data_IF_586865480675
#
_entry.id   IF_586865480675
#
_cell.length_a   1.000
_cell.length_b   1.000
_cell.length_c   1.000
_cell.angle_alpha   90.00
_cell.angle_beta   90.00
_cell.angle_gamma   90.00
#
_symmetry.space_group_name_H-M   'P 1'
#
loop_
_entity.id
_entity.type
_entity.pdbx_description
1 polymer ?
#
# COMPACT_ATOMS: atom_id res chain seq x y z
N UNK A 1 -15.39 -14.67 5.95
CA UNK A 1 -15.25 -14.75 7.06
C UNK A 1 -14.96 -15.51 8.31
N UNK A 2 -15.93 -16.85 7.75
CA UNK A 2 -15.78 -18.01 8.33
C UNK A 2 -14.47 -18.75 8.17
N UNK A 3 -13.59 -18.84 7.48
CA UNK A 3 -12.59 -19.75 7.36
C UNK A 3 -11.22 -18.39 8.21
N UNK A 4 -11.30 -17.23 7.56
CA UNK A 4 -10.41 -16.48 8.95
C UNK A 4 -10.59 -16.92 10.68
N UNK A 5 -11.99 -17.03 10.87
CA UNK A 5 -12.64 -17.14 11.98
C UNK A 5 -12.12 -18.86 12.40
N UNK A 6 -12.26 -19.95 11.49
CA UNK A 6 -11.74 -21.34 12.25
C UNK A 6 -10.29 -20.63 12.10
N UNK A 7 -9.59 -20.18 11.23
CA UNK A 7 -8.24 -20.15 11.35
C UNK A 7 -7.67 -19.51 12.90
N UNK A 8 -8.20 -18.57 13.05
CA UNK A 8 -7.53 -17.73 14.41
C UNK A 8 -8.39 -18.64 15.34
N UNK A 9 -9.68 -19.21 15.73
CA UNK A 9 -10.31 -19.95 16.61
C UNK A 9 -8.98 -21.63 17.30
N UNK A 10 -8.60 -21.78 15.73
CA UNK A 10 -7.42 -22.95 15.64
C UNK A 10 -6.17 -22.72 16.22
N UNK A 11 -6.07 -21.45 15.56
CA UNK A 11 -4.36 -21.32 16.49
C UNK A 11 -4.40 -20.35 18.00
N UNK A 12 -5.46 -19.95 18.69
CA UNK A 12 -5.44 -19.34 19.50
C UNK A 12 -6.39 -19.50 20.85
N UNK A 13 -7.02 -21.11 20.43
CA UNK A 13 -8.28 -21.58 21.02
C UNK A 13 -9.14 -20.83 22.12
N UNK A 14 -9.94 -19.95 21.59
CA UNK A 14 -10.13 -18.86 22.55
C UNK A 14 -11.52 -18.38 21.46
N UNK A 15 -12.25 -17.90 21.91
CA UNK A 15 -13.64 -17.19 21.04
C UNK A 15 -13.40 -15.59 20.51
N UNK A 16 -13.61 -16.06 18.89
CA UNK A 16 -13.37 -15.00 17.95
C UNK A 16 -14.20 -14.11 17.77
N UNK A 17 -14.19 -12.55 18.01
CA UNK A 17 -14.98 -11.96 17.59
C UNK A 17 -14.88 -11.10 16.27
N UNK A 18 -15.47 -11.23 15.06
CA UNK A 18 -15.14 -10.90 14.00
C UNK A 18 -15.99 -9.22 13.64
N UNK A 19 -14.86 -8.26 12.55
CA UNK A 19 -15.84 -7.04 12.97
C UNK A 19 -15.32 -6.72 11.18
N UNK A 20 -16.02 -6.45 10.57
CA UNK A 20 -15.98 -5.39 9.00
C UNK A 20 -16.14 -4.35 9.06
N UNK A 21 -15.31 -3.59 8.48
CA UNK A 21 -15.56 -2.03 8.51
C UNK A 21 -15.07 -1.56 6.98
N UNK A 22 -16.41 -1.12 6.90
CA UNK A 22 -16.40 -0.45 5.00
C UNK A 22 -16.17 0.82 5.33
N UNK A 23 -15.19 1.42 4.86
CA UNK A 23 -14.07 2.09 4.72
C UNK A 23 -15.16 3.92 3.54
N UNK A 24 -15.77 3.12 2.77
CA UNK A 24 -15.86 3.96 1.79
C UNK A 24 -17.28 3.56 1.26
N UNK A 25 -18.49 4.71 1.31
CA UNK A 25 -19.69 4.00 0.59
C UNK A 25 -19.61 3.10 -0.20
N UNK A 26 -20.84 2.14 -0.48
CA UNK A 26 -21.14 1.05 -1.40
C UNK A 26 -22.45 0.09 -1.60
N UNK A 27 -23.36 -0.10 -2.77
CA UNK A 27 -24.25 -0.52 -2.71
C UNK A 27 -23.78 -2.09 -3.08
N UNK A 28 -22.84 -2.99 -3.16
CA UNK A 28 -22.61 -4.28 -2.66
C UNK A 28 -23.51 -4.64 -1.31
N UNK A 29 -23.80 -5.70 -2.20
CA UNK A 29 -24.82 -6.59 -0.42
C UNK A 29 -23.82 -7.10 0.24
N UNK A 30 -22.62 -7.62 0.43
CA UNK A 30 -21.86 -7.43 1.01
C UNK A 30 -21.55 -6.40 2.46
N UNK A 31 -21.57 -5.47 2.25
CA UNK A 31 -21.64 -4.28 3.12
C UNK A 31 -22.53 -4.23 4.04
N UNK A 32 -23.80 -4.97 3.97
CA UNK A 32 -25.28 -5.16 4.56
C UNK A 32 -25.74 -6.29 4.95
N UNK A 33 -24.40 -7.30 4.77
CA UNK A 33 -24.57 -9.12 4.96
C UNK A 33 -23.89 -8.95 6.36
N UNK A 34 -24.29 -9.61 7.61
CA UNK A 34 -23.88 -9.66 8.59
C UNK A 34 -23.63 -11.44 8.98
N UNK A 35 -24.16 -12.46 7.87
CA UNK A 35 -23.94 -13.67 8.36
C UNK A 35 -23.51 -14.30 6.97
N UNK A 36 -23.16 -15.65 7.24
CA UNK A 36 -23.11 -16.68 6.23
C UNK A 36 -23.45 -17.85 6.62
N UNK A 37 -24.58 -18.12 5.57
CA UNK A 37 -25.18 -19.28 5.67
C UNK A 37 -25.24 -20.84 4.77
N UNK A 38 -24.86 -21.93 4.95
CA UNK A 38 -24.80 -23.03 4.31
C UNK A 38 -25.63 -23.87 4.81
N UNK A 39 -26.00 -25.22 3.98
CA UNK A 39 -26.77 -25.99 4.39
C UNK A 39 -26.55 -26.40 5.96
N UNK A 40 -25.56 -26.66 6.60
CA UNK A 40 -24.88 -27.48 8.13
C UNK A 40 -24.09 -26.47 8.68
N UNK A 41 -23.95 -24.45 8.15
CA UNK A 41 -22.95 -23.96 8.28
C UNK A 41 -23.67 -22.97 8.51
N UNK A 42 -23.48 -21.93 9.84
CA UNK A 42 -24.11 -20.32 10.41
C UNK A 42 -22.83 -19.85 11.08
N UNK A 43 -22.87 -18.56 10.42
CA UNK A 43 -21.67 -17.75 11.19
C UNK A 43 -22.01 -16.31 11.11
N UNK A 44 -21.99 -15.91 11.82
CA UNK A 44 -22.05 -14.35 12.09
C UNK A 44 -20.99 -13.44 12.25
N UNK A 45 -20.70 -12.17 11.79
CA UNK A 45 -19.98 -10.77 12.49
C UNK A 45 -20.64 -9.83 12.11
N UNK A 46 -20.07 -8.47 12.77
CA UNK A 46 -20.58 -7.22 12.70
C UNK A 46 -19.91 -7.00 11.77
N UNK A 47 -21.09 -5.87 10.91
CA UNK A 47 -20.38 -4.90 9.75
C UNK A 47 -20.70 -3.63 10.31
N UNK A 48 -19.64 -2.51 10.15
CA UNK A 48 -20.15 -1.23 10.39
C UNK A 48 -18.73 -0.34 9.15
N UNK A 49 -20.50 0.45 8.72
CA UNK A 49 -20.17 1.34 7.54
C UNK A 49 -19.77 2.59 8.34
N UNK A 50 -18.74 2.91 7.94
CA UNK A 50 -17.88 4.20 8.81
C UNK A 50 -18.58 5.36 8.23
N UNK A 51 -19.20 5.50 7.26
CA UNK A 51 -20.39 6.92 6.60
C UNK A 51 -21.85 6.68 7.43
N UNK A 52 -21.70 5.87 8.18
CA UNK A 52 -23.36 5.86 8.72
C UNK A 52 -23.14 6.21 10.52
N UNK A 53 -21.67 5.83 10.78
CA UNK A 53 -21.12 6.19 12.30
C UNK A 53 -21.87 7.60 12.68
N UNK A 54 -22.16 8.21 13.59
CA UNK A 54 -21.86 9.38 14.77
C UNK A 54 -20.12 9.95 14.61
N UNK A 55 -19.68 10.75 14.13
CA UNK A 55 -18.59 11.34 14.34
C UNK A 55 -18.30 11.41 15.56
N UNK A 56 -18.65 11.75 16.71
CA UNK A 56 -18.93 11.94 18.26
C UNK A 56 -18.15 11.11 19.07
N UNK A 57 -18.48 9.68 18.57
CA UNK A 57 -18.14 8.43 19.54
C UNK A 57 -16.30 8.50 19.08
N UNK A 58 -15.84 8.85 17.62
CA UNK A 58 -14.85 8.53 16.81
C UNK A 58 -13.65 9.50 17.20
N UNK A 59 -14.34 10.97 17.49
CA UNK A 59 -13.57 11.65 18.36
C UNK A 59 -13.29 12.14 19.11
N UNK A 60 -13.68 11.23 19.88
CA UNK A 60 -13.64 10.57 21.27
C UNK A 60 -12.17 10.22 22.14
N UNK A 61 -11.52 9.73 21.06
CA UNK A 61 -10.42 8.78 20.82
C UNK A 61 -9.24 9.58 19.80
N UNK A 62 -8.07 9.91 20.08
CA UNK A 62 -6.83 9.84 19.01
C UNK A 62 -6.74 8.95 18.00
N UNK A 63 -6.50 7.15 18.67
CA UNK A 63 -6.28 6.03 17.58
C UNK A 63 -7.93 6.24 16.60
N UNK A 64 -8.94 6.58 16.69
CA UNK A 64 -10.33 6.81 15.93
C UNK A 64 -10.30 8.19 14.94
N UNK A 65 -9.16 8.88 15.51
CA UNK A 65 -9.35 10.37 14.39
C UNK A 65 -9.49 10.21 12.96
N UNK A 66 -8.15 8.92 12.48
CA UNK A 66 -8.34 8.81 11.38
C UNK A 66 -9.69 8.51 10.46
N UNK A 67 -10.35 7.60 11.43
CA UNK A 67 -11.69 7.14 11.02
C UNK A 67 -12.45 8.42 10.73
N UNK A 68 -12.90 9.21 11.76
CA UNK A 68 -14.06 9.88 12.26
C UNK A 68 -14.05 10.82 11.14
N UNK A 69 -13.16 11.28 10.20
CA UNK A 69 -12.96 12.11 9.01
C UNK A 69 -14.19 11.12 7.69
N UNK A 70 -14.14 10.04 8.02
CA UNK A 70 -14.85 9.14 7.43
C UNK A 70 -16.48 9.10 7.45
N UNK A 71 -16.80 9.64 8.86
CA UNK A 71 -18.42 9.64 9.68
C UNK A 71 -19.30 10.25 8.98
N UNK A 72 -20.22 10.02 9.33
CA UNK A 72 -21.45 10.70 8.64
C UNK A 72 -21.27 12.21 8.94
N UNK A 73 -21.45 12.78 7.91
CA UNK A 73 -21.68 14.48 8.06
C UNK A 73 -22.44 15.46 7.12
N UNK A 74 -22.73 16.43 7.41
CA UNK A 74 -23.95 17.21 6.68
C UNK A 74 -23.01 18.52 6.28
N UNK A 75 -21.53 18.33 6.88
CA UNK A 75 -20.70 19.74 6.60
C UNK A 75 -19.40 19.24 6.74
N UNK A 76 -18.65 18.89 5.53
CA UNK A 76 -17.35 18.37 5.34
C UNK A 76 -16.14 19.28 6.47
N UNK A 77 -16.02 20.27 5.96
CA UNK A 77 -15.54 21.57 6.81
C UNK A 77 -15.41 21.56 8.10
N UNK A 78 -16.87 21.48 8.81
CA UNK A 78 -16.73 21.19 10.06
C UNK A 78 -15.87 20.04 10.46
N UNK A 79 -16.29 19.16 9.81
CA UNK A 79 -16.15 17.56 10.34
C UNK A 79 -14.40 17.43 10.30
N UNK A 80 -14.28 18.05 9.34
CA UNK A 80 -12.33 18.51 9.44
C UNK A 80 -11.55 19.27 9.99
N UNK A 81 -12.25 20.08 10.59
CA UNK A 81 -11.93 20.95 11.49
C UNK A 81 -11.77 20.67 13.22
N UNK A 82 -13.12 20.04 13.12
CA UNK A 82 -13.21 19.56 14.47
C UNK A 82 -12.04 18.01 14.97
N UNK A 83 -11.83 17.13 13.71
CA UNK A 83 -11.18 16.27 13.90
C UNK A 83 -9.23 17.10 13.66
N UNK A 84 -9.20 17.95 13.09
CA UNK A 84 -7.94 18.88 13.50
C UNK A 84 -7.44 19.35 14.68
N UNK A 85 -8.57 19.72 15.46
CA UNK A 85 -8.82 20.70 16.35
C UNK A 85 -8.16 18.64 17.49
N UNK A 86 -8.80 17.97 17.53
CA UNK A 86 -8.99 17.15 18.15
C UNK A 86 -7.19 16.04 18.06
N UNK A 87 -6.52 16.59 16.73
CA UNK A 87 -4.95 16.23 16.37
C UNK A 87 -4.26 17.06 16.82
N UNK A 88 -4.39 18.58 17.57
CA UNK A 88 -3.81 19.51 17.58
C UNK A 88 -3.15 19.61 19.14
N UNK A 89 -4.43 18.77 19.93
CA UNK A 89 -4.61 18.51 21.36
C UNK A 89 -3.34 17.17 21.81
N UNK A 90 -2.80 16.59 21.20
CA UNK A 90 -1.70 15.60 21.35
C UNK A 90 -0.74 15.72 21.66
N UNK A 91 -0.64 15.53 22.85
CA UNK A 91 0.61 16.20 23.52
C UNK A 91 2.05 15.39 23.06
N UNK A 92 1.84 14.44 22.75
CA UNK A 92 3.25 13.60 22.19
C UNK A 92 3.00 13.69 20.44
N UNK A 93 4.53 14.59 20.23
CA UNK A 93 4.39 15.34 19.35
C UNK A 93 4.79 13.90 17.78
N UNK A 94 5.09 13.10 18.01
CA UNK A 94 5.48 11.96 17.42
C UNK A 94 4.21 11.14 17.21
N UNK A 95 3.26 11.12 18.32
CA UNK A 95 2.08 10.31 17.79
C UNK A 95 1.16 11.43 17.42
N UNK A 96 1.27 12.89 17.31
CA UNK A 96 0.12 13.73 16.99
C UNK A 96 0.88 13.76 15.42
N UNK A 97 1.74 13.67 14.82
CA UNK A 97 2.61 14.05 13.60
C UNK A 97 2.00 12.33 12.61
N UNK A 98 1.78 11.04 13.34
CA UNK A 98 1.34 10.21 13.08
C UNK A 98 0.25 10.04 12.60
N UNK A 99 -0.90 10.57 13.54
CA UNK A 99 -2.34 10.77 13.46
C UNK A 99 -2.62 11.61 12.48
N UNK A 100 -2.12 12.52 12.14
CA UNK A 100 -2.19 13.49 11.06
C UNK A 100 -1.88 12.93 9.75
N UNK A 101 -0.77 12.16 9.96
CA UNK A 101 -0.87 11.97 8.68
C UNK A 101 -1.92 10.27 8.19
N UNK A 102 -1.94 9.89 9.66
CA UNK A 102 -3.39 9.14 9.12
C UNK A 102 -4.55 9.63 8.79
N UNK A 103 -5.24 10.60 9.22
CA UNK A 103 -6.25 11.47 8.96
C UNK A 103 -6.07 11.89 7.43
N UNK A 104 -5.22 12.32 6.96
CA UNK A 104 -5.01 12.77 5.75
C UNK A 104 -5.05 12.28 4.80
N UNK A 105 -4.82 10.89 4.85
CA UNK A 105 -4.13 9.82 3.82
C UNK A 105 -5.47 8.86 3.98
N UNK A 106 -6.45 9.11 5.10
CA UNK A 106 -7.67 8.46 4.99
C UNK A 106 -8.72 9.68 4.41
N UNK A 107 -8.99 10.54 4.91
CA UNK A 107 -9.47 11.79 4.43
C UNK A 107 -10.05 11.83 3.26
N UNK A 108 -8.86 11.23 2.23
CA UNK A 108 -8.29 11.34 1.06
C UNK A 108 -9.41 10.29 -0.02
N UNK A 109 -9.88 9.66 0.57
CA UNK A 109 -10.85 8.22 0.27
C UNK A 109 -12.16 8.90 0.12
N UNK A 110 -12.22 10.22 0.84
CA UNK A 110 -13.80 10.62 0.78
C UNK A 110 -13.39 12.37 0.18
N UNK A 111 -12.40 13.22 0.27
CA UNK A 111 -12.48 14.62 0.32
C UNK A 111 -11.22 14.96 -0.88
N UNK A 112 -11.28 15.72 -1.58
CA UNK A 112 -9.92 16.39 -2.53
C UNK A 112 -9.08 16.81 -1.18
N UNK A 113 -7.69 17.09 -1.97
CA UNK A 113 -6.62 17.54 -1.47
C UNK A 113 -6.62 19.01 -1.24
N UNK A 114 -7.42 19.82 -2.30
CA UNK A 114 -7.55 21.28 -1.59
C UNK A 114 -8.17 21.36 -0.38
N UNK A 115 -9.36 20.38 -0.46
CA UNK A 115 -10.22 20.79 0.93
C UNK A 115 -9.34 20.18 1.84
N UNK A 116 -8.40 19.15 2.13
CA UNK A 116 -7.78 18.65 3.45
C UNK A 116 -7.02 19.75 3.69
N UNK A 117 -6.02 19.99 2.99
CA UNK A 117 -4.99 20.91 3.28
C UNK A 117 -5.41 22.71 3.81
N UNK A 118 -6.38 22.57 3.75
CA UNK A 118 -7.29 24.22 4.67
C UNK A 118 -7.08 23.70 5.82
N UNK A 119 -6.92 22.44 6.69
CA UNK A 119 -7.69 22.09 7.94
C UNK A 119 -5.88 21.71 8.29
N UNK A 120 -4.72 21.16 7.15
CA UNK A 120 -3.94 20.21 7.91
C UNK A 120 -2.96 20.36 7.25
N UNK A 121 -1.67 20.50 7.69
CA UNK A 121 -0.53 21.22 7.13
C UNK A 121 0.56 19.95 6.39
N UNK A 122 0.88 19.83 5.60
CA UNK A 122 1.74 19.08 4.46
C UNK A 122 2.99 19.05 5.08
N UNK A 123 3.75 19.97 5.65
CA UNK A 123 4.61 19.87 6.40
C UNK A 123 4.56 18.66 7.41
N UNK A 124 3.76 18.59 8.27
CA UNK A 124 3.17 18.02 9.83
C UNK A 124 3.05 16.19 9.06
N UNK A 125 2.66 16.00 7.88
CA UNK A 125 2.19 14.90 7.23
C UNK A 125 3.71 14.05 7.07
N UNK A 126 4.57 14.90 6.22
CA UNK A 126 6.20 14.55 5.86
C UNK A 126 6.89 14.18 6.84
N UNK A 127 6.60 14.85 8.15
CA UNK A 127 7.33 14.30 9.17
C UNK A 127 7.10 13.18 9.87
N UNK A 128 6.27 12.71 9.55
CA UNK A 128 5.26 10.97 10.09
C UNK A 128 6.55 10.34 10.16
N UNK A 129 6.38 9.19 10.56
CA UNK A 129 7.72 8.19 10.86
C UNK A 129 7.35 7.10 9.72
N UNK A 130 5.42 7.10 9.92
CA UNK A 130 4.37 6.36 9.22
C UNK A 130 4.49 6.38 7.12
N UNK A 131 4.29 8.07 7.28
CA UNK A 131 3.97 8.48 5.93
C UNK A 131 6.15 8.08 5.53
N UNK A 132 6.91 8.53 5.72
CA UNK A 132 8.76 8.70 5.18
C UNK A 132 8.44 7.00 4.97
N UNK A 133 8.09 6.01 5.59
CA UNK A 133 7.95 4.24 5.28
C UNK A 133 7.14 4.02 4.56
N UNK A 134 6.11 4.50 3.59
CA UNK A 134 5.40 4.84 3.21
C UNK A 134 5.58 4.72 1.89
N UNK A 135 6.67 5.88 1.87
CA UNK A 135 7.58 6.78 0.47
C UNK A 135 8.72 5.74 -0.04
N UNK A 136 9.43 5.68 1.38
CA UNK A 136 10.07 4.82 1.11
C UNK A 136 9.86 2.83 0.62
N UNK A 137 9.03 2.70 0.89
CA UNK A 137 8.15 1.57 0.89
C UNK A 137 7.81 1.94 -0.96
N UNK A 138 7.60 2.53 -1.48
CA UNK A 138 7.10 3.02 -2.65
C UNK A 138 8.34 3.09 -3.91
N UNK A 139 9.35 4.10 -3.75
CA UNK A 139 10.44 3.97 -4.02
C UNK A 139 10.87 2.76 -4.28
N UNK A 140 11.05 2.13 -3.27
CA UNK A 140 11.76 0.33 -3.27
C UNK A 140 11.04 -0.31 -4.34
N UNK A 141 9.61 -0.17 -4.40
CA UNK A 141 8.69 -1.05 -5.06
C UNK A 141 8.85 -0.32 -6.63
N UNK A 142 9.31 0.71 -7.04
CA UNK A 142 9.37 1.76 -8.30
C UNK A 142 10.44 1.50 -8.28
N UNK A 143 11.80 1.42 -7.98
CA UNK A 143 13.12 0.97 -8.00
C UNK A 143 13.05 -0.71 -8.33
N UNK A 144 12.52 -1.53 -7.89
CA UNK A 144 12.40 -2.85 -8.68
C UNK A 144 11.25 -3.26 -9.47
N UNK A 145 10.22 -2.50 -9.61
CA UNK A 145 9.35 -3.10 -10.79
C UNK A 145 10.35 -2.21 -12.24
N UNK A 146 11.33 -1.29 -12.16
CA UNK A 146 11.58 -0.08 -13.22
C UNK A 146 12.96 -1.60 -13.61
N UNK A 147 13.38 -1.88 -12.80
CA UNK A 147 14.73 -2.78 -12.91
C UNK A 147 14.02 -4.12 -13.72
N UNK A 148 13.10 -4.92 -12.87
CA UNK A 148 12.42 -5.95 -13.85
C UNK A 148 12.09 -5.77 -15.24
N UNK A 149 11.50 -4.30 -15.78
CA UNK A 149 11.32 -3.81 -17.05
C UNK A 149 12.34 -4.00 -17.40
N UNK A 150 13.40 -3.55 -17.15
CA UNK A 150 14.52 -2.78 -18.39
C UNK A 150 15.87 -4.19 -18.39
N UNK A 151 15.25 -5.27 -17.62
CA UNK A 151 15.74 -6.81 -17.78
C UNK A 151 15.42 -7.68 -18.87
N UNK A 152 13.41 -7.38 -18.61
CA UNK A 152 13.10 -7.62 -19.40
C UNK A 152 13.12 -7.40 -21.07
N UNK A 153 13.23 -5.83 -20.89
CA UNK A 153 13.23 -5.47 -22.33
C UNK A 153 14.76 -5.94 -22.88
N UNK A 154 15.93 -5.94 -22.06
CA UNK A 154 17.72 -6.49 -22.02
C UNK A 154 17.37 -8.20 -23.07
N UNK A 155 16.66 -8.75 -22.21
CA UNK A 155 16.60 -10.16 -22.42
C UNK A 155 15.24 -10.25 -23.77
N UNK A 156 14.40 -9.88 -23.91
CA UNK A 156 13.86 -9.42 -25.50
C UNK A 156 15.25 -9.13 -26.57
N UNK A 157 15.58 -8.30 -26.15
CA UNK A 157 16.84 -7.40 -27.27
C UNK A 157 17.68 -8.70 -27.58
N UNK A 158 18.74 -8.89 -26.83
CA UNK A 158 19.24 -10.21 -26.28
C UNK A 158 18.69 -11.56 -27.46
N UNK A 159 17.80 -11.78 -26.92
CA UNK A 159 16.92 -13.13 -27.83
C UNK A 159 16.90 -13.13 -29.49
N UNK A 160 16.37 -11.38 -29.87
CA UNK A 160 16.48 -11.36 -31.04
C UNK A 160 17.60 -10.95 -32.13
N UNK A 161 18.73 -10.79 -31.20
CA UNK A 161 20.25 -10.46 -31.47
C UNK A 161 20.84 -11.47 -31.95
N UNK A 162 21.32 -12.43 -30.65
CA UNK A 162 21.89 -13.33 -30.41
C UNK A 162 21.21 -14.65 -30.72
N UNK A 163 19.93 -15.02 -30.62
CA UNK A 163 18.55 -15.50 -30.12
C UNK A 163 18.39 -16.39 -28.74
N UNK A 164 18.36 -17.34 -29.05
CA UNK A 164 17.80 -17.72 -27.25
C UNK A 164 19.04 -17.72 -26.08
N UNK A 165 18.63 -16.82 -24.83
CA UNK A 165 19.89 -16.92 -23.97
C UNK A 165 19.63 -18.53 -22.68
N UNK A 166 20.19 -19.16 -22.73
CA UNK A 166 20.57 -20.09 -21.65
C UNK A 166 20.16 -19.51 -19.89
N UNK A 167 19.64 -20.27 -19.26
CA UNK A 167 19.34 -20.30 -18.18
C UNK A 167 20.24 -19.33 -16.90
N UNK A 168 21.69 -19.97 -16.82
CA UNK A 168 22.96 -19.63 -16.56
C UNK A 168 22.89 -18.00 -16.82
N UNK A 169 23.25 -17.45 -17.73
CA UNK A 169 23.30 -16.52 -18.10
C UNK A 169 22.28 -15.45 -17.97
N UNK A 170 20.98 -15.95 -18.02
CA UNK A 170 19.76 -15.33 -17.26
C UNK A 170 19.43 -15.18 -16.16
N UNK A 171 20.36 -15.89 -15.14
CA UNK A 171 20.70 -15.54 -13.84
C UNK A 171 21.28 -14.42 -13.90
N UNK A 172 22.64 -14.91 -13.96
CA UNK A 172 23.69 -13.54 -14.25
C UNK A 172 22.90 -12.10 -14.44
N UNK A 173 22.74 -11.87 -15.61
CA UNK A 173 21.77 -11.21 -16.24
C UNK A 173 20.78 -10.41 -14.90
N UNK A 174 19.88 -11.45 -14.30
CA UNK A 174 19.05 -10.87 -13.46
C UNK A 174 19.53 -10.26 -11.87
N UNK A 175 21.14 -10.69 -11.87
CA UNK A 175 22.17 -9.95 -10.40
C UNK A 175 22.91 -8.76 -11.01
N UNK A 176 22.45 -8.84 -12.50
CA UNK A 176 23.37 -6.95 -12.09
C UNK A 176 22.97 -5.96 -12.29
N UNK A 177 23.94 -4.88 -11.65
CA UNK A 177 22.93 -3.59 -10.92
C UNK A 177 22.21 -2.72 -12.18
N UNK A 178 21.33 -1.92 -11.72
CA UNK A 178 20.76 -0.93 -12.97
C UNK A 178 21.72 -0.28 -13.96
N UNK A 179 23.09 0.57 -13.03
CA UNK A 179 23.98 0.50 -14.26
C UNK A 179 24.17 -0.57 -15.09
N UNK A 180 24.85 -1.43 -14.44
CA UNK A 180 25.41 -2.62 -15.74
C UNK A 180 24.37 -3.44 -16.32
N UNK A 181 23.24 -2.87 -16.24
CA UNK A 181 21.81 -3.34 -16.70
C UNK A 181 21.81 -2.74 -17.90
N UNK A 182 21.98 -1.11 -18.06
CA UNK A 182 21.84 -0.12 -19.54
C UNK A 182 23.41 -0.24 -20.05
N UNK A 183 24.71 -0.58 -19.44
CA UNK A 183 25.56 -0.80 -20.27
C UNK A 183 25.72 -2.04 -20.63
N UNK A 184 25.16 -3.18 -20.56
CA UNK A 184 24.77 -4.55 -21.41
C UNK A 184 23.60 -4.20 -22.59
N UNK A 185 22.76 -2.91 -22.28
CA UNK A 185 21.86 -2.68 -23.14
C UNK A 185 22.23 -1.70 -24.28
N UNK A 186 23.56 -1.26 -24.10
CA UNK A 186 24.63 -0.42 -25.05
C UNK A 186 25.46 -1.53 -25.66
N UNK A 187 25.98 -2.33 -24.91
CA UNK A 187 26.93 -3.62 -25.86
C UNK A 187 26.41 -4.22 -26.44
N UNK A 188 24.65 -5.09 -26.30
CA UNK A 188 24.11 -5.89 -26.58
C UNK A 188 23.92 -5.59 -28.60
N UNK A 189 24.08 -4.09 -28.72
CA UNK A 189 24.13 -3.53 -30.23
C UNK A 189 25.66 -4.55 -31.39
N UNK A 190 26.41 -4.09 -30.23
CA UNK A 190 27.62 -4.92 -31.21
C UNK A 190 27.51 -6.44 -31.27
N UNK A 191 26.69 -7.15 -30.48
CA UNK A 191 27.03 -8.52 -29.85
C UNK A 191 26.51 -9.40 -31.57
N UNK A 192 27.22 -10.34 -31.76
CA UNK A 192 26.94 -11.46 -33.29
C UNK A 192 26.20 -12.70 -32.85
N UNK A 193 27.21 -12.93 -30.94
CA UNK A 193 27.07 -14.57 -31.11
C UNK A 193 26.35 -14.43 -29.62
N UNK A 194 26.15 -15.85 -28.89
CA UNK A 194 26.13 -15.82 -27.41
C UNK A 194 27.84 -15.73 -27.12
N UNK A 195 28.80 -16.07 -27.64
CA UNK A 195 29.91 -15.91 -26.74
C UNK A 195 30.33 -14.27 -26.70
N UNK A 196 29.87 -12.94 -27.16
CA UNK A 196 29.83 -12.02 -26.63
C UNK A 196 29.49 -11.72 -25.86
N UNK A 197 28.30 -12.11 -25.45
CA UNK A 197 27.54 -12.05 -24.28
C UNK A 197 28.44 -12.39 -22.98
N UNK A 198 28.92 -13.86 -22.98
CA UNK A 198 29.98 -14.59 -22.03
C UNK A 198 31.02 -13.77 -21.85
N UNK A 199 31.51 -13.26 -22.64
CA UNK A 199 33.24 -12.46 -22.65
C UNK A 199 32.55 -10.88 -21.67
N UNK A 200 31.43 -10.24 -22.26
CA UNK A 200 31.26 -9.07 -21.58
C UNK A 200 30.36 -9.29 -20.31
N UNK A 201 29.85 -10.60 -19.79
CA UNK A 201 29.28 -10.95 -18.16
C UNK A 201 30.65 -11.26 -17.65
N UNK A 202 31.64 -11.89 -18.39
CA UNK A 202 33.15 -12.05 -17.51
C UNK A 202 33.91 -11.74 -17.49
N UNK A 203 33.70 -10.20 -17.77
CA UNK A 203 34.69 -8.71 -17.76
C UNK A 203 34.03 -7.99 -16.99
N UNK A 204 32.93 -7.76 -16.33
CA UNK A 204 32.35 -7.35 -15.27
C UNK A 204 32.64 -7.77 -13.97
N UNK A 205 33.59 -8.78 -13.73
CA UNK A 205 33.92 -9.51 -12.09
C UNK A 205 34.98 -9.26 -12.02
N UNK A 206 35.57 -7.85 -11.98
CA UNK A 206 37.00 -7.42 -11.62
C UNK A 206 36.97 -6.07 -10.96
#
# INVERSE_FOLDING_TARGET
>A
MLDYWVRLHRQYECDIDQVVIFLTPTNAEVAFTEEFRAPNTWHRYRVIRIWEQDPEALLASPALLPLAVLAQTNSPEVLLQRVAAQVDIIEERERQRNVSACVQIIAGLKFDNALIHQFFREEVMRESTIYQEIIQQGIKEGLQQGRQAEVTLILRLLNRRIGEVNSELLAKIQFLSFAKLEELGEALLDFSTETDLVNWLNGQGS
#
